data_IF_884537039105
#
_entry.id   IF_884537039105
#
_cell.length_a   1.000
_cell.length_b   1.000
_cell.length_c   1.000
_cell.angle_alpha   90.00
_cell.angle_beta   90.00
_cell.angle_gamma   90.00
#
_symmetry.space_group_name_H-M   'P 1'
#
loop_
_entity.id
_entity.type
_entity.pdbx_description
1 polymer ?
#
# COMPACT_ATOMS: atom_id res chain seq x y z
N UNK A 1 16.62 -26.43 -8.02
CA UNK A 1 15.90 -25.15 -7.24
C UNK A 1 16.44 -24.02 -8.40
N UNK A 2 15.96 -25.05 -10.24
CA UNK A 2 16.44 -23.63 -11.15
C UNK A 2 15.33 -22.28 -11.05
N UNK A 3 15.98 -21.25 -11.25
CA UNK A 3 15.64 -19.62 -11.71
C UNK A 3 14.67 -19.24 -10.59
N UNK A 4 16.31 -18.55 -9.76
CA UNK A 4 15.67 -17.35 -9.07
C UNK A 4 15.14 -15.99 -10.13
N UNK A 5 14.07 -15.54 -10.03
CA UNK A 5 13.63 -14.46 -11.07
C UNK A 5 13.77 -13.04 -9.80
N UNK A 6 14.49 -12.08 -10.72
CA UNK A 6 14.64 -10.79 -10.22
C UNK A 6 13.33 -10.36 -10.42
N UNK A 7 12.60 -9.72 -9.24
CA UNK A 7 11.57 -9.22 -9.33
C UNK A 7 12.00 -7.53 -9.23
N UNK A 8 11.44 -6.55 -9.75
CA UNK A 8 11.18 -5.21 -10.06
C UNK A 8 10.40 -4.68 -8.62
N UNK A 9 10.35 -3.74 -8.26
CA UNK A 9 8.92 -3.07 -8.25
C UNK A 9 9.10 -1.71 -7.72
N UNK A 10 8.32 -0.78 -8.63
CA UNK A 10 7.77 0.63 -8.62
C UNK A 10 6.74 1.16 -7.54
N UNK A 11 6.76 2.25 -6.88
CA UNK A 11 5.80 2.91 -6.41
C UNK A 11 5.78 4.22 -6.65
N UNK A 12 4.26 4.72 -6.65
CA UNK A 12 3.75 5.51 -7.00
C UNK A 12 2.52 6.14 -5.98
N UNK A 13 2.65 7.63 -5.34
CA UNK A 13 1.79 7.82 -4.42
C UNK A 13 0.94 9.07 -5.46
N UNK A 14 0.27 9.06 -5.76
CA UNK A 14 -0.29 10.03 -6.60
C UNK A 14 -1.25 11.24 -5.79
N UNK A 15 -1.81 10.62 -5.10
CA UNK A 15 -2.35 11.65 -3.91
C UNK A 15 -2.38 10.80 -2.80
N UNK A 16 -2.99 11.45 -1.58
CA UNK A 16 -2.72 11.38 -0.23
C UNK A 16 -3.16 10.18 -0.05
N UNK A 17 -4.49 9.33 -0.33
CA UNK A 17 -5.00 7.85 0.10
C UNK A 17 -4.86 7.29 -1.36
N UNK A 18 -3.87 7.72 -2.08
CA UNK A 18 -3.66 6.52 -2.72
C UNK A 18 -2.21 5.81 -3.52
N UNK A 19 -2.37 4.45 -3.42
CA UNK A 19 -0.43 3.97 -3.73
C UNK A 19 -0.80 3.07 -5.03
N UNK A 20 0.22 3.09 -5.49
CA UNK A 20 0.04 2.30 -7.14
C UNK A 20 1.11 1.22 -6.74
N UNK A 21 1.60 -0.04 -6.82
CA UNK A 21 2.89 -0.46 -7.04
C UNK A 21 2.47 -1.65 -8.54
N UNK A 22 3.76 -1.22 -9.37
CA UNK A 22 4.28 -1.70 -10.88
C UNK A 22 5.04 -2.58 -9.75
N UNK A 23 5.06 -4.31 -10.44
CA UNK A 23 5.87 -5.09 -9.93
C UNK A 23 6.16 -6.18 -11.64
N UNK A 24 7.26 -6.40 -11.35
CA UNK A 24 7.63 -6.92 -12.95
C UNK A 24 6.66 -8.23 -13.03
N UNK A 25 5.90 -8.19 -14.25
CA UNK A 25 5.08 -9.53 -14.61
C UNK A 25 6.07 -10.77 -15.33
N UNK A 26 6.25 -12.03 -14.54
CA UNK A 26 6.64 -12.77 -14.71
C UNK A 26 6.51 -13.31 -16.39
N UNK A 27 5.30 -13.90 -16.72
CA UNK A 27 4.49 -14.10 -17.54
C UNK A 27 4.87 -13.38 -19.15
N UNK A 28 5.16 -12.27 -18.89
CA UNK A 28 5.55 -11.30 -19.73
C UNK A 28 6.19 -10.75 -19.52
N UNK A 29 7.75 -10.70 -19.85
CA UNK A 29 8.79 -9.84 -19.64
C UNK A 29 8.78 -8.71 -20.46
N UNK A 30 9.01 -7.54 -19.66
CA UNK A 30 9.39 -6.03 -20.10
C UNK A 30 7.42 -5.05 -19.61
N UNK A 31 6.33 -6.23 -19.30
CA UNK A 31 5.33 -5.65 -18.46
C UNK A 31 5.38 -5.55 -16.96
N UNK A 32 4.24 -4.44 -16.72
CA UNK A 32 4.12 -4.28 -15.43
C UNK A 32 2.59 -4.96 -14.99
N UNK A 33 3.04 -6.17 -13.89
CA UNK A 33 1.71 -6.00 -12.94
C UNK A 33 1.09 -4.67 -12.06
N UNK A 34 -0.13 -4.08 -11.75
CA UNK A 34 -0.41 -2.96 -11.18
C UNK A 34 -0.84 -3.58 -10.03
N UNK A 35 -0.86 -2.92 -9.01
CA UNK A 35 -1.13 -3.10 -7.49
C UNK A 35 -2.23 -1.90 -7.18
N UNK A 36 -2.61 -1.40 -7.23
CA UNK A 36 -3.97 -0.15 -6.60
C UNK A 36 -4.56 -0.22 -5.33
N UNK A 37 -4.32 0.71 -4.27
CA UNK A 37 -5.12 0.79 -3.36
C UNK A 37 -5.80 2.26 -3.28
N UNK A 38 -6.98 2.36 -3.44
CA UNK A 38 -7.76 3.68 -3.21
C UNK A 38 -8.24 3.50 -1.97
N UNK A 39 -7.82 4.58 -0.80
CA UNK A 39 -8.33 4.52 0.89
C UNK A 39 -9.26 5.93 0.62
N UNK A 40 -10.66 5.59 0.61
CA UNK A 40 -11.64 6.14 0.44
C UNK A 40 -12.06 6.88 2.26
N UNK A 41 -11.42 7.68 2.92
CA UNK A 41 -11.43 8.43 4.28
C UNK A 41 -13.49 8.34 4.41
N UNK A 42 -13.78 7.81 5.54
CA UNK A 42 -14.78 7.75 6.34
C UNK A 42 -15.01 8.73 8.07
N UNK A 43 -14.23 8.24 8.74
CA UNK A 43 -14.15 8.55 9.26
C UNK A 43 -12.20 9.31 9.76
N UNK A 44 -12.19 10.25 10.92
CA UNK A 44 -10.57 10.07 11.69
C UNK A 44 -9.92 8.66 11.30
N UNK A 45 -10.81 7.76 11.71
CA UNK A 45 -10.15 6.17 12.75
C UNK A 45 -10.96 5.40 11.46
N UNK A 46 -11.93 5.55 10.63
CA UNK A 46 -12.53 4.23 9.65
C UNK A 46 -11.97 5.26 8.26
N UNK A 47 -12.17 4.01 6.93
CA UNK A 47 -12.14 4.50 5.96
C UNK A 47 -12.89 2.85 4.91
N UNK A 48 -12.89 2.88 4.05
CA UNK A 48 -13.20 1.99 3.23
C UNK A 48 -11.94 1.65 2.30
N UNK A 49 -11.27 0.32 2.11
CA UNK A 49 -10.05 0.25 1.24
C UNK A 49 -10.44 -0.62 0.16
N UNK A 50 -10.26 0.24 -1.23
CA UNK A 50 -10.98 -0.35 -2.59
C UNK A 50 -9.21 -0.64 -3.47
N UNK A 51 -9.22 -2.26 -3.08
CA UNK A 51 -7.97 -2.48 -4.02
C UNK A 51 -8.47 -2.84 -5.19
N UNK A 52 -7.28 -2.57 -6.54
CA UNK A 52 -7.60 -2.64 -7.54
C UNK A 52 -6.71 -3.17 -8.63
N UNK A 53 -6.44 -4.05 -9.54
CA UNK A 53 -5.45 -4.95 -9.66
C UNK A 53 -5.45 -4.83 -11.68
N UNK A 54 -4.55 -4.60 -12.27
CA UNK A 54 -4.62 -5.25 -13.96
C UNK A 54 -3.02 -6.37 -13.74
N UNK A 55 -3.42 -7.51 -13.70
CA UNK A 55 -2.55 -8.83 -13.82
C UNK A 55 -2.53 -9.56 -15.06
N UNK A 56 -1.40 -9.86 -15.41
CA UNK A 56 -1.39 -10.89 -16.64
C UNK A 56 -0.71 -12.19 -15.88
N UNK A 57 -2.57 -12.68 -15.89
CA UNK A 57 -2.36 -13.99 -15.64
C UNK A 57 -3.93 -14.54 -16.17
N UNK A 58 -3.79 -15.47 -17.45
CA UNK A 58 -4.54 -15.92 -17.90
C UNK A 58 -4.88 -17.45 -17.35
N UNK A 59 -4.47 -18.44 -16.46
CA UNK A 59 -4.70 -19.32 -15.85
C UNK A 59 -5.44 -19.63 -14.20
N UNK A 60 -5.06 -18.56 -13.69
CA UNK A 60 -5.85 -18.32 -12.33
C UNK A 60 -7.56 -18.12 -12.33
N UNK A 61 -8.11 -18.61 -11.79
CA UNK A 61 -9.35 -18.33 -11.68
C UNK A 61 -9.52 -17.15 -11.36
N UNK A 62 -10.08 -16.23 -11.30
CA UNK A 62 -10.84 -14.90 -10.93
C UNK A 62 -10.90 -15.26 -9.34
N UNK A 63 -11.61 -16.40 -9.25
CA UNK A 63 -12.45 -16.23 -7.55
C UNK A 63 -11.28 -16.31 -6.78
N UNK A 64 -10.47 -17.32 -7.59
CA UNK A 64 -8.95 -17.94 -6.51
C UNK A 64 -8.10 -16.43 -6.46
N UNK A 65 -7.96 -15.50 -7.58
CA UNK A 65 -7.65 -14.45 -7.11
C UNK A 65 -7.63 -13.57 -6.11
N UNK A 66 -9.39 -13.45 -6.30
CA UNK A 66 -9.94 -12.77 -4.92
C UNK A 66 -9.64 -13.26 -3.61
N UNK A 67 -9.83 -14.34 -3.40
CA UNK A 67 -9.74 -15.03 -2.56
C UNK A 67 -8.30 -14.77 -1.50
N UNK A 68 -7.16 -15.12 -2.91
CA UNK A 68 -5.57 -14.73 -2.31
C UNK A 68 -5.65 -12.95 -1.69
N UNK A 69 -6.11 -12.06 -2.63
CA UNK A 69 -6.15 -10.54 -2.04
C UNK A 69 -6.96 -10.38 -0.83
N UNK A 70 -7.79 -11.19 -0.72
CA UNK A 70 -8.43 -11.17 0.85
C UNK A 70 -8.06 -11.58 1.97
N UNK A 71 -7.17 -12.84 1.49
CA UNK A 71 -5.99 -13.39 2.69
C UNK A 71 -5.01 -11.99 3.42
N UNK A 72 -4.20 -11.56 1.82
CA UNK A 72 -3.47 -10.83 2.10
C UNK A 72 -4.38 -9.64 2.51
N UNK A 73 -5.01 -9.12 2.46
CA UNK A 73 -5.43 -7.86 3.22
C UNK A 73 -6.34 -8.29 4.55
N UNK A 74 -7.06 -9.36 4.91
CA UNK A 74 -7.08 -9.47 6.18
C UNK A 74 -5.78 -9.27 7.15
N UNK A 75 -5.02 -10.48 6.64
CA UNK A 75 -3.72 -10.31 7.27
C UNK A 75 -3.39 -9.24 7.48
N UNK A 76 -2.93 -7.45 6.83
CA UNK A 76 -2.50 -6.82 7.11
C UNK A 76 -3.64 -5.91 8.20
N UNK A 77 -4.91 -6.23 8.16
CA UNK A 77 -6.16 -5.54 8.86
C UNK A 77 -5.61 -5.62 10.21
N UNK A 78 -5.70 -6.52 10.60
CA UNK A 78 -5.47 -7.23 12.17
C UNK A 78 -4.63 -6.56 12.54
N UNK A 79 -3.07 -6.46 11.99
CA UNK A 79 -1.80 -5.60 12.19
C UNK A 79 -2.10 -4.17 12.29
N UNK A 80 -3.00 -3.03 11.33
CA UNK A 80 -3.19 -1.73 11.33
C UNK A 80 -4.06 -1.35 12.61
N UNK A 81 -5.42 -2.49 12.47
CA UNK A 81 -6.03 -1.81 13.22
C UNK A 81 -6.14 -1.77 15.25
N UNK A 82 -4.76 -2.96 15.03
CA UNK A 82 -4.03 -2.76 16.70
C UNK A 82 -3.18 -1.62 16.62
N UNK A 83 -2.30 -0.75 15.78
CA UNK A 83 -1.94 0.22 15.71
C UNK A 83 -2.38 1.47 17.21
N UNK A 84 -1.04 1.89 17.66
CA UNK A 84 -1.30 3.12 18.81
C UNK A 84 -0.05 3.87 18.71
N UNK A 85 -0.06 5.03 18.09
CA UNK A 85 -1.78 5.78 17.94
C UNK A 85 -2.39 5.50 16.70
N UNK A 86 -3.96 5.62 17.11
CA UNK A 86 -3.98 5.40 15.38
C UNK A 86 -4.63 5.90 14.81
N UNK A 87 -4.35 7.34 14.96
CA UNK A 87 -4.37 8.54 13.98
C UNK A 87 -2.44 8.75 13.26
N UNK A 88 -2.03 8.07 12.17
CA UNK A 88 -0.49 9.02 11.63
C UNK A 88 0.27 10.00 11.94
N UNK A 89 0.97 10.16 12.93
CA UNK A 89 2.01 10.78 13.03
C UNK A 89 2.71 11.14 12.51
N UNK A 90 2.34 12.79 12.10
CA UNK A 90 3.33 13.95 10.96
C UNK A 90 4.28 14.40 11.36
N UNK A 91 4.65 14.42 13.21
CA UNK A 91 5.36 14.86 13.73
C UNK A 91 6.71 13.58 14.21
N UNK A 92 7.88 13.91 13.45
CA UNK A 92 9.09 13.20 14.00
C UNK A 92 9.19 12.49 15.05
N UNK A 93 8.84 13.45 16.12
CA UNK A 93 9.06 13.34 17.66
C UNK A 93 8.09 11.65 18.01
N UNK A 94 7.19 11.47 17.52
CA UNK A 94 6.29 10.26 17.80
C UNK A 94 6.75 8.90 17.85
N UNK A 95 7.06 8.61 16.24
CA UNK A 95 7.82 6.95 16.27
C UNK A 95 9.77 7.54 16.26
N UNK A 96 9.80 6.64 16.18
CA UNK A 96 11.65 6.43 15.79
C UNK A 96 12.01 5.55 14.38
N UNK A 97 11.89 6.14 13.50
CA UNK A 97 12.25 5.25 12.22
C UNK A 97 13.58 5.02 12.12
N UNK A 98 13.40 3.77 11.42
CA UNK A 98 14.27 2.70 10.73
C UNK A 98 14.71 3.39 9.63
N UNK A 99 16.07 2.63 9.10
CA UNK A 99 16.36 2.68 7.04
C UNK A 99 15.05 2.47 6.46
N UNK A 100 14.19 1.27 6.71
CA UNK A 100 12.88 0.47 5.99
C UNK A 100 12.09 1.56 5.75
N UNK A 101 11.86 2.95 6.72
CA UNK A 101 10.92 3.56 7.24
C UNK A 101 10.98 4.80 6.00
N UNK A 102 12.18 4.90 5.58
CA UNK A 102 12.45 6.36 4.75
C UNK A 102 11.38 6.78 3.57
N UNK A 103 10.68 5.72 3.00
CA UNK A 103 9.52 6.24 1.93
C UNK A 103 8.28 7.01 2.84
N UNK A 104 8.41 6.39 4.33
CA UNK A 104 7.25 6.79 5.15
C UNK A 104 7.70 7.99 5.53
N UNK A 105 8.59 8.06 5.95
CA UNK A 105 8.79 9.95 6.63
C UNK A 105 9.00 10.51 5.41
N UNK A 106 9.26 10.07 4.12
CA UNK A 106 8.88 11.32 2.76
C UNK A 106 7.48 11.21 2.93
N UNK A 107 6.58 10.68 2.68
CA UNK A 107 5.20 10.70 2.78
C UNK A 107 4.50 11.24 3.66
N UNK A 108 4.85 10.91 5.41
CA UNK A 108 4.48 11.79 6.48
C UNK A 108 4.63 13.17 6.28
N UNK A 109 6.46 13.82 5.89
CA UNK A 109 6.40 15.23 5.05
C UNK A 109 5.63 15.74 4.03
N UNK A 110 5.62 15.28 2.99
CA UNK A 110 4.56 15.53 1.59
C UNK A 110 3.24 15.91 2.61
N UNK A 111 2.54 14.87 3.54
CA UNK A 111 1.26 15.32 3.84
C UNK A 111 0.80 16.31 4.68
N UNK A 112 2.07 16.78 5.40
CA UNK A 112 2.30 17.25 5.95
C UNK A 112 2.21 19.01 5.35
N UNK A 113 3.10 19.05 4.32
CA UNK A 113 2.79 20.41 3.81
C UNK A 113 2.07 20.66 2.42
N UNK A 114 1.56 19.52 2.38
CA UNK A 114 0.23 19.80 1.75
C UNK A 114 -1.65 19.69 2.78
N UNK A 115 -0.89 19.97 4.10
CA UNK A 115 -2.29 20.49 5.01
C UNK A 115 -3.26 19.44 5.23
N UNK A 116 -2.55 17.95 4.69
CA UNK A 116 -3.68 16.98 4.42
C UNK A 116 -4.06 15.98 6.68
N UNK A 117 -5.06 16.42 7.08
CA UNK A 117 -5.35 16.09 8.36
C UNK A 117 -6.01 14.68 8.60
N UNK A 118 -6.73 14.17 7.65
CA UNK A 118 -7.84 12.87 8.14
C UNK A 118 -6.50 12.09 7.96
N UNK A 119 -6.91 11.33 9.05
CA UNK A 119 -6.70 10.09 9.76
C UNK A 119 -4.96 9.92 10.08
N UNK A 120 -5.00 11.56 10.38
CA UNK A 120 -3.25 11.73 10.42
C UNK A 120 -3.24 13.30 11.47
N UNK A 121 -2.87 12.80 12.35
CA UNK A 121 -2.31 14.00 13.78
C UNK A 121 -1.15 14.89 13.48
N UNK A 122 -0.67 15.91 13.91
CA UNK A 122 0.70 16.81 14.00
C UNK A 122 1.11 16.15 15.28
#
# INVERSE_FOLDING_TARGET
AEGGITTEYMYRVPAPTCSILYKTCPPRPGEWDVITLFVQPLAEDLCDVWPWMALFDDETPMTDLIHFQQTIFVQDRSILENQIPRLLPLDPGMEIPTRADLTSVAYRRWLKRHGYTYGAQL
#
